data_IF_064767248025
#
_entry.id   IF_064767248025
#
_cell.length_a   1.000
_cell.length_b   1.000
_cell.length_c   1.000
_cell.angle_alpha   90.00
_cell.angle_beta   90.00
_cell.angle_gamma   90.00
#
_symmetry.space_group_name_H-M   'P 1'
#
loop_
_entity.id
_entity.type
_entity.pdbx_description
1 polymer ?
#
# COMPACT_ATOMS: atom_id res chain seq x y z
N UNK A 1 0.40 -17.45 12.18
CA UNK A 1 -0.15 -15.64 12.38
C UNK A 1 -0.59 -15.15 11.11
N UNK A 2 -2.14 -14.85 11.80
CA UNK A 2 -2.72 -14.20 10.01
C UNK A 2 -1.74 -13.27 9.65
N UNK A 3 -2.23 -12.87 8.54
CA UNK A 3 -1.93 -11.97 7.69
C UNK A 3 -2.39 -10.34 8.59
N UNK A 4 -3.63 -10.22 8.92
CA UNK A 4 -3.84 -9.16 9.74
C UNK A 4 -3.06 -8.73 11.21
N UNK A 5 -2.48 -9.85 11.85
CA UNK A 5 -1.94 -9.98 12.91
C UNK A 5 -0.15 -9.73 12.55
N UNK A 6 0.27 -10.43 11.39
CA UNK A 6 1.40 -9.86 11.01
C UNK A 6 1.54 -8.15 10.72
N UNK A 7 0.97 -7.88 10.93
CA UNK A 7 0.83 -6.37 10.39
C UNK A 7 2.05 -5.35 10.83
N UNK A 8 3.11 -4.74 10.44
CA UNK A 8 4.24 -4.30 11.10
C UNK A 8 5.03 -4.92 11.79
N UNK A 9 4.77 -6.17 11.40
CA UNK A 9 6.17 -6.95 11.91
C UNK A 9 7.17 -7.10 10.82
N UNK A 10 8.54 -7.28 11.39
CA UNK A 10 10.10 -7.85 10.60
C UNK A 10 10.06 -9.04 11.17
N UNK A 11 10.50 -10.15 10.37
CA UNK A 11 10.90 -11.54 10.73
C UNK A 11 12.20 -12.28 9.82
N UNK A 12 13.05 -11.90 10.07
CA UNK A 12 14.03 -12.15 10.06
C UNK A 12 13.82 -13.92 8.61
N UNK A 13 13.05 -14.87 9.44
CA UNK A 13 12.37 -15.85 8.20
C UNK A 13 10.91 -15.81 8.57
N UNK A 14 10.81 -15.62 7.43
CA UNK A 14 9.03 -15.13 6.68
C UNK A 14 8.85 -16.28 5.95
N UNK A 15 7.99 -17.79 6.95
CA UNK A 15 7.73 -18.79 6.10
C UNK A 15 5.86 -17.89 5.82
N UNK A 16 5.26 -18.06 5.19
CA UNK A 16 4.08 -17.79 4.62
C UNK A 16 3.45 -18.67 3.61
N UNK A 17 2.04 -19.29 4.28
CA UNK A 17 1.05 -19.90 3.31
C UNK A 17 -0.20 -18.90 2.42
N UNK A 18 -0.08 -18.76 1.28
CA UNK A 18 -1.07 -17.89 0.57
C UNK A 18 -2.46 -18.59 0.43
N UNK A 19 -2.63 -19.47 0.86
CA UNK A 19 -4.08 -20.47 0.35
C UNK A 19 -5.07 -19.33 0.76
N UNK A 20 -5.27 -19.25 1.87
CA UNK A 20 -5.92 -18.44 2.31
C UNK A 20 -6.29 -16.73 2.06
N UNK A 21 -5.38 -16.44 1.35
CA UNK A 21 -5.15 -15.46 0.88
C UNK A 21 -5.86 -14.92 0.03
N UNK A 22 -6.70 -13.83 -0.22
CA UNK A 22 -7.89 -13.40 -1.26
C UNK A 22 -7.64 -12.14 -1.90
N UNK A 23 -6.78 -11.31 -1.29
CA UNK A 23 -6.65 -9.68 -2.00
C UNK A 23 -5.39 -9.22 -1.78
N UNK A 24 -5.06 -8.24 -2.71
CA UNK A 24 -3.21 -8.12 -3.07
C UNK A 24 -3.13 -7.38 -1.85
N UNK A 25 -4.08 -7.02 -1.06
CA UNK A 25 -3.14 -6.28 0.37
C UNK A 25 -3.06 -7.60 1.38
N UNK A 26 -3.72 -8.59 1.17
CA UNK A 26 -3.27 -9.97 2.25
C UNK A 26 -1.86 -10.39 1.70
N UNK A 27 -1.81 -10.35 0.63
CA UNK A 27 -0.32 -11.05 -0.23
C UNK A 27 0.64 -9.94 0.13
N UNK A 28 0.79 -8.77 -0.43
CA UNK A 28 1.47 -7.51 0.03
C UNK A 28 1.76 -7.87 1.99
N UNK A 29 0.93 -8.08 2.20
CA UNK A 29 1.27 -7.82 3.96
C UNK A 29 2.12 -9.21 4.08
N UNK A 30 1.73 -10.05 3.92
CA UNK A 30 2.64 -11.61 4.01
C UNK A 30 4.06 -11.40 3.51
N UNK A 31 3.90 -11.01 2.12
CA UNK A 31 5.53 -10.97 1.53
C UNK A 31 6.38 -9.58 2.48
N UNK A 32 5.86 -8.51 2.89
CA UNK A 32 6.70 -7.89 3.32
C UNK A 32 6.77 -7.68 5.16
N UNK A 33 6.97 -8.74 5.46
CA UNK A 33 7.08 -9.24 6.81
C UNK A 33 8.82 -9.51 6.67
N UNK A 34 9.44 -9.79 5.36
CA UNK A 34 10.53 -10.44 5.08
C UNK A 34 11.33 -8.79 5.04
N UNK A 35 12.75 -8.80 5.65
CA UNK A 35 13.53 -7.86 5.09
C UNK A 35 14.38 -8.39 3.87
N UNK A 36 14.26 -9.59 3.83
CA UNK A 36 14.96 -10.31 2.15
C UNK A 36 14.44 -11.18 1.40
N UNK A 37 14.74 -11.69 0.56
CA UNK A 37 14.24 -12.38 -0.02
C UNK A 37 14.47 -14.03 0.03
N UNK A 38 15.77 -14.78 0.34
CA UNK A 38 16.20 -14.99 1.01
C UNK A 38 15.82 -15.86 2.58
N UNK A 39 15.25 -14.63 3.15
CA UNK A 39 14.31 -15.21 4.20
C UNK A 39 12.69 -15.55 4.22
N UNK A 40 12.53 -15.42 2.86
CA UNK A 40 11.14 -15.56 2.84
C UNK A 40 10.90 -17.07 2.06
N UNK A 41 9.75 -17.49 2.34
CA UNK A 41 9.77 -19.09 2.23
C UNK A 41 8.69 -18.83 2.02
N UNK A 42 7.82 -19.90 0.89
CA UNK A 42 6.61 -19.72 0.70
C UNK A 42 6.15 -21.44 0.61
N UNK A 43 5.28 -20.79 1.77
CA UNK A 43 4.86 -22.71 1.89
C UNK A 43 3.34 -23.24 0.79
N UNK A 44 3.33 -24.06 -0.07
CA UNK A 44 1.97 -24.19 -0.86
C UNK A 44 2.19 -23.46 -1.98
N UNK A 45 1.17 -23.27 -2.26
CA UNK A 45 1.01 -22.28 -3.77
C UNK A 45 0.39 -21.19 -3.07
N UNK A 46 0.59 -20.09 -5.10
CA UNK A 46 -0.33 -19.00 -4.62
C UNK A 46 -1.14 -18.33 -6.07
N UNK A 47 -1.60 -17.69 -5.59
CA UNK A 47 -2.60 -17.88 -7.06
C UNK A 47 -2.29 -16.34 -7.99
N UNK A 48 -1.05 -16.06 -9.08
CA UNK A 48 -0.88 -15.11 -9.71
C UNK A 48 -1.75 -14.18 -9.73
N UNK A 49 -3.14 -14.00 -10.39
CA UNK A 49 -4.18 -13.12 -10.83
C UNK A 49 -4.14 -12.36 -9.89
N UNK A 50 -4.14 -12.62 -8.21
CA UNK A 50 -4.51 -12.01 -7.01
C UNK A 50 -3.27 -10.98 -7.56
N UNK A 51 -1.95 -11.00 -7.72
CA UNK A 51 -0.82 -10.40 -7.30
C UNK A 51 -1.18 -9.55 -9.05
N UNK A 52 -1.34 -10.00 -9.85
CA UNK A 52 -1.42 -9.14 -11.35
C UNK A 52 -2.75 -8.74 -11.28
N UNK A 53 -4.11 -8.69 -10.71
CA UNK A 53 -5.18 -8.07 -10.78
C UNK A 53 -5.36 -6.64 -10.58
N UNK A 54 -4.02 -6.54 -9.92
CA UNK A 54 -3.95 -4.66 -8.84
C UNK A 54 -4.41 -4.10 -8.05
N UNK A 55 -4.56 -3.42 -7.92
CA UNK A 55 -4.91 -2.40 -6.36
C UNK A 55 -6.69 -2.32 -6.69
N UNK A 56 -6.85 -2.69 -5.57
CA UNK A 56 -8.78 -2.19 -5.55
C UNK A 56 -9.34 -0.96 -5.51
N UNK A 57 -10.29 -0.61 -6.62
CA UNK A 57 -10.30 0.69 -6.22
C UNK A 57 -10.59 1.94 -5.62
N UNK A 58 -11.06 1.57 -4.68
CA UNK A 58 -10.77 2.55 -3.41
C UNK A 58 -8.95 2.69 -3.20
N UNK A 59 -8.38 1.64 -3.02
CA UNK A 59 -7.02 2.24 -2.78
C UNK A 59 -6.20 2.92 -3.57
N UNK A 60 -6.70 2.92 -4.95
CA UNK A 60 -6.06 3.34 -6.05
C UNK A 60 -6.42 4.87 -6.13
N UNK A 61 -7.96 5.35 -5.25
CA UNK A 61 -8.26 6.46 -5.54
C UNK A 61 -7.72 7.39 -4.17
N UNK A 62 -7.05 6.85 -2.91
CA UNK A 62 -6.67 7.25 -1.63
C UNK A 62 -5.12 7.39 -2.59
N UNK A 63 -4.47 6.65 -2.73
CA UNK A 63 -3.11 6.79 -3.34
C UNK A 63 -3.09 8.27 -4.44
N UNK A 64 -3.73 8.36 -5.43
CA UNK A 64 -4.24 9.31 -6.29
C UNK A 64 -4.84 10.94 -5.62
N UNK A 65 -4.87 10.78 -4.82
CA UNK A 65 -5.27 11.94 -3.99
C UNK A 65 -4.56 12.21 -2.72
N UNK A 66 -3.57 11.19 -2.59
CA UNK A 66 -2.14 12.11 -1.75
C UNK A 66 -1.14 12.08 -2.55
N UNK A 67 -1.03 12.32 -3.69
CA UNK A 67 -0.34 12.61 -4.83
C UNK A 67 -0.74 14.22 -5.29
N UNK A 68 -2.18 13.97 -5.07
CA UNK A 68 -2.78 15.70 -6.01
C UNK A 68 -2.41 16.15 -4.60
N UNK A 69 -2.53 16.05 -2.65
CA UNK A 69 -2.32 16.51 -1.75
C UNK A 69 -0.37 17.10 -1.94
N UNK A 70 0.21 16.22 -2.50
CA UNK A 70 1.46 16.44 -2.66
C UNK A 70 2.16 17.26 -3.32
N UNK A 71 1.40 17.63 -4.65
CA UNK A 71 1.77 18.42 -5.80
C UNK A 71 1.28 20.19 -5.42
N UNK A 72 -0.40 20.30 -4.58
CA UNK A 72 -0.77 20.73 -3.91
C UNK A 72 0.09 21.65 -2.73
N UNK A 73 0.54 20.77 -2.24
CA UNK A 73 2.04 21.50 -0.77
C UNK A 73 3.08 21.88 -1.77
N UNK A 74 3.72 20.85 -2.94
CA UNK A 74 4.58 21.16 -3.87
C UNK A 74 4.27 22.96 -4.63
N UNK A 75 3.55 23.11 -4.99
CA UNK A 75 3.09 24.32 -5.76
C UNK A 75 3.16 25.40 -4.21
N UNK A 76 2.57 25.23 -3.57
CA UNK A 76 2.31 25.96 -1.73
C UNK A 76 3.46 26.56 -1.57
N UNK A 77 4.75 25.43 -1.71
CA UNK A 77 6.52 26.08 -0.96
C UNK A 77 6.78 26.56 -2.16
N UNK A 78 6.29 26.41 -3.71
CA UNK A 78 7.01 27.00 -4.74
C UNK A 78 6.30 28.76 -4.97
N UNK A 79 5.43 28.94 -4.44
CA UNK A 79 4.60 30.57 -4.41
C UNK A 79 3.88 30.49 -5.79
N UNK A 80 3.71 28.93 -6.50
CA UNK A 80 2.64 29.22 -8.18
C UNK A 80 1.71 28.98 -7.77
N UNK A 81 0.75 28.27 -6.47
CA UNK A 81 -0.30 27.55 -6.26
C UNK A 81 -1.74 28.71 -6.93
N UNK A 82 -2.55 28.23 -7.30
CA UNK A 82 -3.45 29.15 -7.52
C UNK A 82 -4.31 29.49 -6.21
N UNK A 83 -4.49 30.55 -6.05
CA UNK A 83 -4.85 31.62 -4.85
C UNK A 83 -6.67 31.13 -4.57
N UNK A 84 -7.39 30.37 -5.59
CA UNK A 84 -8.53 29.97 -5.08
C UNK A 84 -8.40 28.25 -4.32
N UNK A 85 -7.41 28.13 -4.36
CA UNK A 85 -7.22 26.38 -3.68
C UNK A 85 -6.88 26.76 -2.27
N UNK A 86 -7.53 26.73 -1.46
CA UNK A 86 -7.31 27.29 0.35
C UNK A 86 -7.68 25.67 0.56
N UNK A 87 -7.09 25.67 1.55
CA UNK A 87 -7.54 24.29 2.87
C UNK A 87 -5.99 23.55 2.89
N UNK A 88 -5.98 23.12 4.23
CA UNK A 88 -4.41 22.27 4.32
C UNK A 88 -4.39 20.42 4.23
N UNK A 89 -6.16 20.57 4.48
CA UNK A 89 -6.47 19.22 4.42
C UNK A 89 -7.27 18.56 3.28
N UNK A 90 -7.32 17.09 2.83
CA UNK A 90 -7.88 16.76 1.52
C UNK A 90 -9.08 16.90 1.48
N UNK A 91 -9.85 17.39 3.02
CA UNK A 91 -11.42 17.59 2.89
C UNK A 91 -11.69 18.40 2.46
N UNK A 92 -10.91 19.68 2.75
CA UNK A 92 -10.80 21.12 2.91
C UNK A 92 -10.40 21.46 1.04
N UNK A 93 -10.13 20.31 0.39
CA UNK A 93 -9.58 20.44 -0.86
C UNK A 93 -10.30 20.00 -1.96
N UNK A 94 -11.23 19.02 -1.80
CA UNK A 94 -12.49 18.04 -2.47
C UNK A 94 -13.87 18.61 -1.41
#
# INVERSE_FOLDING_TARGET
>A
MTDYSSQGRTRPFNVIDLTDCHTHLSYYTCFSRSATIAGTVIVGGFNPNIIQGGTSGWLRQEFRELEMLDEITRLRSDGTLHPSVEGELRTSLM
#
